data_IF_522905179147
#
_entry.id   IF_522905179147
#
_cell.length_a   1.000
_cell.length_b   1.000
_cell.length_c   1.000
_cell.angle_alpha   90.00
_cell.angle_beta   90.00
_cell.angle_gamma   90.00
#
_symmetry.space_group_name_H-M   'P 1'
#
loop_
_entity.id
_entity.type
_entity.pdbx_description
1 polymer ?
#
# COMPACT_ATOMS: atom_id res chain seq x y z
N UNK A 1 11.79 14.64 -14.80
CA UNK A 1 12.09 13.79 -14.13
C UNK A 1 12.19 12.47 -14.76
N UNK A 2 10.91 11.89 -15.15
CA UNK A 2 10.94 10.68 -16.14
C UNK A 2 11.88 10.64 -16.77
N UNK A 3 12.94 11.58 -17.59
CA UNK A 3 13.96 10.59 -18.66
C UNK A 3 15.23 11.22 -17.85
N UNK A 4 15.03 11.18 -16.48
CA UNK A 4 16.29 11.02 -15.76
C UNK A 4 17.46 10.05 -15.60
N UNK A 5 19.12 9.86 -15.58
CA UNK A 5 19.71 8.64 -15.94
C UNK A 5 19.33 7.89 -14.54
N UNK A 6 19.31 6.55 -15.29
CA UNK A 6 19.32 5.94 -14.18
C UNK A 6 20.13 4.72 -13.86
N UNK A 7 20.80 4.15 -12.60
CA UNK A 7 21.34 2.89 -12.72
C UNK A 7 21.00 1.90 -11.34
N UNK A 8 21.16 0.92 -11.76
CA UNK A 8 21.04 -0.45 -10.42
C UNK A 8 22.05 -0.55 -9.88
N UNK A 9 21.70 -0.45 -8.81
CA UNK A 9 23.44 -0.34 -7.16
C UNK A 9 22.50 -1.64 -6.83
N UNK A 10 23.48 -2.48 -5.90
CA UNK A 10 23.25 -3.55 -5.32
C UNK A 10 23.84 -3.13 -3.99
N UNK A 11 23.42 -4.10 -2.82
CA UNK A 11 23.82 -3.71 -1.06
C UNK A 11 25.25 -3.53 -1.51
N UNK A 12 25.90 -4.51 -1.32
CA UNK A 12 27.54 -4.02 -1.39
C UNK A 12 28.15 -2.94 -2.55
N UNK A 13 27.28 -2.19 -3.45
CA UNK A 13 28.18 -0.97 -4.14
C UNK A 13 27.63 0.15 -3.58
N UNK A 14 26.35 -0.16 -2.58
CA UNK A 14 25.89 1.13 -2.15
C UNK A 14 25.20 2.42 -3.53
N UNK A 15 24.81 3.18 -3.03
CA UNK A 15 23.99 4.16 -3.90
C UNK A 15 25.37 5.35 -4.41
N UNK A 16 25.84 5.64 -5.27
CA UNK A 16 26.93 6.67 -5.24
C UNK A 16 26.86 8.00 -4.64
N UNK A 17 27.61 8.86 -4.71
CA UNK A 17 28.11 9.98 -4.21
C UNK A 17 26.95 11.11 -4.82
N UNK A 18 26.21 11.63 -4.45
CA UNK A 18 25.50 12.81 -5.24
C UNK A 18 24.07 12.09 -5.88
N UNK A 19 23.74 10.75 -5.90
CA UNK A 19 22.21 10.11 -6.62
C UNK A 19 21.62 9.46 -5.47
N UNK A 20 20.12 9.34 -5.44
CA UNK A 20 19.29 9.01 -4.91
C UNK A 20 18.65 7.68 -5.25
N UNK A 21 18.02 7.25 -4.19
CA UNK A 21 17.55 5.88 -4.07
C UNK A 21 15.96 5.90 -4.64
N UNK A 22 15.68 5.97 -5.23
CA UNK A 22 14.16 6.45 -5.95
C UNK A 22 13.11 5.25 -6.04
N UNK A 23 13.70 4.12 -6.70
CA UNK A 23 12.34 3.07 -6.48
C UNK A 23 13.50 1.63 -6.06
N UNK A 24 12.86 0.36 -5.95
CA UNK A 24 13.31 -0.95 -6.31
C UNK A 24 13.66 -1.08 -7.12
N UNK A 25 14.59 -1.89 -7.31
CA UNK A 25 15.83 -3.03 -8.67
C UNK A 25 14.76 -4.24 -8.40
N UNK A 26 14.81 -4.24 -10.19
CA UNK A 26 14.40 -5.81 -10.61
C UNK A 26 14.59 -7.19 -9.33
N UNK A 27 15.48 -7.44 -9.03
CA UNK A 27 15.54 -8.60 -8.07
C UNK A 27 14.99 -8.50 -6.89
N UNK A 28 14.98 -7.00 -5.94
CA UNK A 28 14.05 -6.64 -4.87
C UNK A 28 12.43 -6.86 -5.46
N UNK A 29 12.19 -6.56 -6.40
CA UNK A 29 10.44 -6.20 -6.96
C UNK A 29 10.38 -7.97 -7.02
N UNK A 30 10.87 -8.75 -7.59
CA UNK A 30 10.89 -10.36 -7.49
C UNK A 30 10.59 -10.67 -6.32
N UNK A 31 11.58 -10.95 -5.67
CA UNK A 31 11.48 -11.15 -4.03
C UNK A 31 10.29 -10.56 -3.32
N UNK A 32 10.02 -9.63 -3.50
CA UNK A 32 8.40 -8.76 -2.93
C UNK A 32 7.59 -9.41 -3.23
N UNK A 33 7.72 -9.43 -4.89
CA UNK A 33 6.20 -10.25 -5.28
C UNK A 33 5.98 -11.76 -5.15
N UNK A 34 6.93 -12.82 -4.95
CA UNK A 34 6.93 -13.74 -4.41
C UNK A 34 6.71 -13.99 -3.07
N UNK A 35 6.56 -12.72 -2.51
CA UNK A 35 6.15 -12.85 -0.68
C UNK A 35 4.91 -12.93 -1.26
N UNK A 36 4.35 -11.38 -1.73
CA UNK A 36 3.08 -10.85 -1.95
C UNK A 36 2.09 -12.58 -2.18
N UNK A 37 2.32 -12.75 -3.58
CA UNK A 37 1.92 -14.06 -4.03
C UNK A 37 1.81 -15.51 -3.09
N UNK A 38 2.46 -15.65 -2.11
CA UNK A 38 1.87 -16.72 -0.83
C UNK A 38 1.24 -16.18 0.43
N UNK A 39 1.10 -15.06 0.31
CA UNK A 39 0.32 -14.20 1.67
C UNK A 39 -1.51 -14.29 1.57
N UNK A 40 -1.60 -14.64 2.29
CA UNK A 40 -3.46 -14.80 2.76
C UNK A 40 -3.83 -13.07 3.17
N UNK A 41 -3.13 -12.75 3.93
CA UNK A 41 -3.21 -11.20 4.60
C UNK A 41 -1.89 -9.99 4.10
N UNK A 42 -2.29 -9.06 3.45
CA UNK A 42 -1.44 -8.00 2.92
C UNK A 42 -1.90 -7.05 3.48
N UNK A 43 -0.83 -6.38 4.54
CA UNK A 43 -0.85 -4.76 4.98
C UNK A 43 0.21 -3.95 4.03
N UNK A 44 -0.25 -3.18 2.94
CA UNK A 44 0.62 -2.35 2.97
C UNK A 44 0.77 -1.11 2.54
N UNK A 45 2.09 -0.43 3.11
CA UNK A 45 1.83 1.25 3.91
C UNK A 45 3.11 1.53 2.95
N UNK A 46 2.66 2.77 2.56
CA UNK A 46 4.20 2.98 1.91
C UNK A 46 4.48 2.79 0.20
N UNK A 47 4.36 3.49 -0.50
CA UNK A 47 4.65 3.15 -1.77
C UNK A 47 6.39 2.43 -2.19
N UNK A 48 6.97 1.42 -2.51
CA UNK A 48 8.40 1.44 -2.83
C UNK A 48 9.25 2.35 -3.63
N UNK A 49 8.53 2.91 -4.64
CA UNK A 49 9.53 4.07 -5.12
C UNK A 49 8.53 5.44 -5.29
N UNK A 50 9.16 6.34 -5.99
CA UNK A 50 8.38 8.09 -5.62
C UNK A 50 7.54 7.54 -7.42
N UNK A 51 6.65 7.25 -7.14
CA UNK A 51 5.87 6.67 -8.16
C UNK A 51 5.22 8.14 -9.18
N UNK A 52 4.93 9.13 -8.14
CA UNK A 52 4.31 10.58 -8.60
C UNK A 52 5.27 10.87 -10.26
N UNK A 53 6.31 10.65 -9.94
CA UNK A 53 7.74 11.30 -11.20
C UNK A 53 7.33 10.01 -12.37
N UNK A 54 6.28 9.08 -12.12
CA UNK A 54 6.12 8.06 -13.23
C UNK A 54 7.42 6.89 -13.65
N UNK A 55 7.21 6.74 -14.89
CA UNK A 55 8.35 5.35 -15.49
C UNK A 55 8.79 4.93 -14.99
N UNK A 56 10.38 4.50 -14.71
CA UNK A 56 11.52 3.96 -14.05
C UNK A 56 10.88 3.75 -12.45
N UNK A 57 10.55 5.12 -11.58
CA UNK A 57 10.37 5.41 -10.63
C UNK A 57 8.82 4.82 -9.70
N UNK A 58 7.81 4.08 -10.83
CA UNK A 58 7.01 3.49 -10.67
C UNK A 58 6.71 2.43 -10.79
N UNK A 59 8.22 1.55 -10.95
CA UNK A 59 8.15 0.14 -11.39
C UNK A 59 7.50 -0.57 -10.44
N UNK A 60 8.03 -0.73 -8.71
CA UNK A 60 8.06 -1.73 -8.04
C UNK A 60 6.58 -1.20 -7.50
N UNK A 61 6.02 -0.08 -7.27
CA UNK A 61 4.81 0.61 -7.02
C UNK A 61 3.57 -0.40 -8.05
N UNK A 62 3.91 -0.23 -9.26
CA UNK A 62 2.91 -1.25 -10.04
C UNK A 62 3.17 -2.24 -10.16
N UNK A 63 4.26 -3.06 -9.86
CA UNK A 63 4.09 -4.58 -9.45
C UNK A 63 3.82 -4.97 -8.46
N UNK A 64 3.67 -4.30 -7.23
CA UNK A 64 2.48 -4.28 -6.35
C UNK A 64 1.47 -4.55 -6.44
N UNK A 65 0.53 -3.56 -7.22
CA UNK A 65 -0.60 -3.43 -7.83
C UNK A 65 -0.95 -4.61 -8.65
N UNK A 66 0.27 -5.06 -9.54
CA UNK A 66 -0.07 -5.96 -10.08
C UNK A 66 -0.55 -7.26 -9.89
N UNK A 67 0.22 -7.47 -8.68
CA UNK A 67 0.70 -8.93 -7.90
C UNK A 67 -1.00 -8.73 -6.55
N UNK A 68 -0.96 -8.02 -6.31
CA UNK A 68 -2.19 -7.80 -5.18
C UNK A 68 -3.63 -7.25 -5.63
N UNK A 69 -3.68 -6.85 -6.69
CA UNK A 69 -5.57 -6.54 -6.85
C UNK A 69 -6.06 -7.88 -7.69
N UNK A 70 -5.45 -8.18 -8.16
CA UNK A 70 -6.12 -9.64 -9.03
C UNK A 70 -6.74 -10.60 -7.75
N UNK A 71 -5.90 -11.06 -7.41
CA UNK A 71 -5.60 -12.17 -6.01
C UNK A 71 -6.88 -11.76 -4.82
N UNK A 72 -6.73 -10.38 -4.67
CA UNK A 72 -7.94 -9.37 -3.73
C UNK A 72 -9.18 -9.97 -4.39
N UNK A 73 -9.20 -9.38 -5.10
CA UNK A 73 -10.63 -9.66 -6.25
C UNK A 73 -11.29 -10.69 -6.63
N UNK A 74 -10.56 -12.07 -6.50
CA UNK A 74 -10.35 -13.22 -6.56
C UNK A 74 -10.98 -13.91 -5.02
N UNK A 75 -10.48 -13.14 -3.96
CA UNK A 75 -10.91 -13.73 -2.72
C UNK A 75 -9.88 -14.51 -2.24
N UNK A 76 -8.40 -14.40 -2.79
CA UNK A 76 -7.03 -15.03 -2.38
C UNK A 76 -6.37 -14.69 -1.38
N UNK A 77 -6.86 -13.40 -0.93
CA UNK A 77 -6.01 -12.89 0.37
C UNK A 77 -7.00 -11.49 0.36
N UNK A 78 -6.88 -11.19 1.51
CA UNK A 78 -7.27 -10.28 2.10
C UNK A 78 -6.07 -8.81 1.99
N UNK A 79 -6.38 -7.80 1.53
CA UNK A 79 -5.48 -6.55 1.36
C UNK A 79 -5.94 -5.34 1.78
N UNK A 80 -5.24 -4.61 2.21
CA UNK A 80 -5.49 -3.57 4.18
C UNK A 80 -4.40 -2.57 2.91
N UNK A 81 -4.62 -1.37 2.45
CA UNK A 81 -3.81 -0.55 2.21
C UNK A 81 -4.01 0.73 2.59
N UNK A 82 -2.99 1.08 3.74
CA UNK A 82 -2.89 2.00 4.70
C UNK A 82 -1.30 3.14 4.32
N UNK A 83 -1.80 4.35 4.77
CA UNK A 83 -1.31 5.62 4.42
C UNK A 83 -1.55 6.38 3.22
N UNK A 84 -1.34 8.07 3.70
CA UNK A 84 -2.12 8.91 2.25
C UNK A 84 -1.44 8.35 1.05
N UNK A 85 -0.47 8.20 0.94
CA UNK A 85 0.85 8.15 -0.12
C UNK A 85 0.34 6.62 -0.95
N UNK A 86 0.08 5.83 -0.43
CA UNK A 86 -0.13 4.36 -0.79
C UNK A 86 -1.72 4.51 -1.46
N UNK A 87 -2.55 4.84 -0.67
CA UNK A 87 -3.80 5.48 -1.09
C UNK A 87 -3.68 6.10 -2.43
N UNK A 88 -2.63 7.47 -2.64
CA UNK A 88 -2.87 8.17 -3.79
C UNK A 88 -2.54 7.42 -4.85
N UNK A 89 -1.36 6.43 -4.21
CA UNK A 89 -0.96 5.73 -5.68
C UNK A 89 -1.82 4.63 -6.36
N UNK A 90 -2.45 3.91 -5.66
CA UNK A 90 -3.56 3.14 -5.82
C UNK A 90 -4.32 3.66 -6.39
N UNK A 91 -5.06 4.58 -6.16
CA UNK A 91 -5.80 5.79 -6.72
C UNK A 91 -5.66 6.07 -8.73
N UNK A 92 -4.34 6.61 -8.24
CA UNK A 92 -3.67 7.19 -9.70
C UNK A 92 -3.33 6.03 -10.75
N UNK A 93 -3.37 4.41 -10.05
CA UNK A 93 -3.62 3.46 -10.92
C UNK A 93 -4.85 2.98 -11.15
N UNK A 94 -5.39 3.70 -11.00
CA UNK A 94 -7.40 3.38 -10.50
C UNK A 94 -7.40 2.13 -10.35
N UNK A 95 -6.72 1.58 -9.49
CA UNK A 95 -7.08 0.25 -8.40
C UNK A 95 -7.55 0.44 -7.24
N UNK A 96 -7.92 1.12 -6.79
CA UNK A 96 -8.94 1.51 -5.33
C UNK A 96 -9.77 0.41 -4.87
N UNK A 97 -11.21 0.02 -6.16
CA UNK A 97 -11.62 -0.91 -6.50
C UNK A 97 -11.47 -2.11 -6.01
N UNK A 98 -9.77 -2.56 -6.19
CA UNK A 98 -9.35 -3.61 -6.42
C UNK A 98 -9.02 -4.43 -5.15
N UNK A 99 -8.93 -3.77 -4.24
CA UNK A 99 -8.07 -4.01 -3.13
C UNK A 99 -9.32 -4.49 -1.95
N UNK A 100 -9.14 -5.13 -1.14
CA UNK A 100 -10.10 -5.47 0.45
C UNK A 100 -10.67 -4.57 0.78
N UNK A 101 -9.16 -3.15 0.81
CA UNK A 101 -9.48 -2.23 1.94
C UNK A 101 -8.58 -1.00 1.59
N UNK A 102 -9.03 0.46 1.41
CA UNK A 102 -7.88 1.12 1.30
C UNK A 102 -8.50 2.68 2.42
N UNK A 103 -7.44 2.74 3.51
CA UNK A 103 -6.86 3.67 4.73
C UNK A 103 -6.57 4.92 3.95
N UNK A 104 -7.21 5.77 4.46
CA UNK A 104 -6.29 7.20 4.00
C UNK A 104 -6.01 7.66 5.42
N UNK A 105 -6.13 7.09 6.52
CA UNK A 105 -5.83 7.27 8.44
C UNK A 105 -4.54 6.71 8.65
N UNK A 106 -4.52 6.81 10.01
CA UNK A 106 -3.30 6.06 10.77
C UNK A 106 -3.88 5.26 11.19
N UNK A 107 -3.57 3.84 10.23
CA UNK A 107 -4.00 2.71 10.33
C UNK A 107 -2.91 1.72 11.06
N UNK A 108 -1.66 1.96 10.79
CA UNK A 108 -0.77 1.35 11.61
C UNK A 108 -0.64 1.97 13.01
N UNK A 109 -0.89 2.76 13.38
CA UNK A 109 -0.91 3.48 15.05
C UNK A 109 -2.00 2.69 15.35
N UNK A 110 -3.45 2.57 14.80
CA UNK A 110 -4.42 1.98 15.49
C UNK A 110 -3.98 0.37 16.06
N UNK A 111 -3.34 -0.64 14.69
CA UNK A 111 -2.94 -1.85 14.47
C UNK A 111 -1.75 -1.81 16.01
N UNK A 112 -1.10 -0.87 16.61
CA UNK A 112 -0.14 -0.65 17.37
C UNK A 112 -0.90 -0.41 18.53
N UNK A 113 -2.36 -0.35 18.52
CA UNK A 113 -3.42 -0.17 20.22
C UNK A 113 -3.26 1.04 20.60
N UNK A 114 -2.66 2.14 19.99
CA UNK A 114 -2.52 3.90 20.02
C UNK A 114 -4.59 4.01 20.21
N UNK A 115 -5.17 4.91 20.70
CA UNK A 115 -6.51 5.57 21.04
C UNK A 115 -6.03 6.35 20.08
N UNK A 116 -6.65 6.67 18.80
CA UNK A 116 -7.00 7.91 17.99
C UNK A 116 -7.90 8.92 17.97
N UNK A 117 -7.61 9.98 17.99
CA UNK A 117 -8.51 11.23 18.35
C UNK A 117 -10.19 10.90 18.10
N UNK A 118 -9.75 10.46 16.31
CA UNK A 118 -11.28 10.06 15.82
C UNK A 118 -11.97 8.71 16.05
N UNK A 119 -11.48 7.73 16.65
CA UNK A 119 -11.46 6.53 16.96
C UNK A 119 -12.34 6.95 18.47
N UNK A 120 -11.84 7.46 19.46
CA UNK A 120 -12.04 8.50 20.78
C UNK A 120 -13.26 8.70 20.57
N UNK A 121 -13.58 9.39 19.66
CA UNK A 121 -14.97 10.30 19.27
C UNK A 121 -15.90 9.32 18.91
N UNK A 122 -15.95 7.91 19.03
CA UNK A 122 -16.91 7.62 18.55
C UNK A 122 -17.79 6.66 19.55
N UNK A 123 -19.13 6.71 19.56
CA UNK A 123 -19.63 5.51 20.34
C UNK A 123 -18.98 4.04 20.43
N UNK A 124 -18.91 3.68 21.22
CA UNK A 124 -18.67 2.24 21.38
C UNK A 124 -19.96 1.13 21.13
N UNK A 125 -20.17 0.03 20.06
CA UNK A 125 -21.19 -0.96 19.87
C UNK A 125 -22.07 -1.24 21.33
N UNK A 126 -21.34 -1.68 22.02
CA UNK A 126 -21.95 -2.05 23.33
C UNK A 126 -22.99 -1.43 24.14
N UNK A 127 -22.41 0.69 23.54
CA UNK A 127 -23.38 1.65 24.22
C UNK A 127 -24.65 1.91 23.04
N UNK A 128 -24.46 1.05 22.01
CA UNK A 128 -25.84 1.75 21.30
C UNK A 128 -27.14 0.96 21.33
N UNK A 129 -26.99 -0.14 22.33
CA UNK A 129 -28.27 -0.82 22.35
C UNK A 129 -28.60 -1.53 21.22
N UNK A 130 -29.85 -1.77 21.20
CA UNK A 130 -30.92 -2.35 19.62
C UNK A 130 -31.04 -1.03 18.67
N UNK A 131 -29.74 -0.60 18.24
CA UNK A 131 -29.64 0.61 17.25
C UNK A 131 -29.38 -0.47 15.59
N UNK A 132 -30.54 -0.77 15.01
CA UNK A 132 -30.69 -0.98 13.50
C UNK A 132 -29.74 -0.10 12.78
N UNK A 133 -28.71 -0.17 12.21
CA UNK A 133 -28.66 0.88 10.82
C UNK A 133 -29.83 0.80 9.84
N UNK A 134 -30.71 1.94 8.87
CA UNK A 134 -31.51 1.76 8.56
C UNK A 134 -31.30 1.63 6.66
N UNK A 135 -29.78 1.14 6.88
CA UNK A 135 -29.14 0.99 5.62
C UNK A 135 -29.28 -0.38 5.06
N UNK A 136 -30.32 -1.08 5.66
CA UNK A 136 -30.37 -2.65 4.82
C UNK A 136 -31.76 -2.67 4.43
N UNK A 137 -32.13 -2.16 3.42
CA UNK A 137 -32.55 -2.07 2.52
C UNK A 137 -31.77 -2.27 1.05
#
# INVERSE_FOLDING_TARGET
>A
MADAETKLCTEAEGIPEGWLGLDCGPKSIKVAVEAIVRAKTIVWNCPPGVFEFGGAFATATSAFVDAIAPRAQQGECVSVVGGGDTATAVAEMRAEGKFTHVSTGASLELVEGRMLPGIAALTDVSEMGDFVPQWSS
#
